data_IF_818563655687
#
_entry.id   IF_818563655687
#
_cell.length_a   1.000
_cell.length_b   1.000
_cell.length_c   1.000
_cell.angle_alpha   90.00
_cell.angle_beta   90.00
_cell.angle_gamma   90.00
#
_symmetry.space_group_name_H-M   'P 1'
#
loop_
_entity.id
_entity.type
_entity.pdbx_description
1 polymer ?
#
# COMPACT_ATOMS: atom_id res chain seq x y z
N UNK A 1 12.72 43.61 -19.31
CA UNK A 1 13.39 42.03 -19.70
C UNK A 1 11.96 41.00 -19.99
N UNK A 2 12.62 40.40 -20.44
CA UNK A 2 10.74 39.71 -21.08
C UNK A 2 11.02 38.44 -20.02
N UNK A 3 10.31 38.16 -19.17
CA UNK A 3 10.36 36.70 -18.75
C UNK A 3 9.95 35.76 -19.60
N UNK A 4 9.39 35.63 -20.38
CA UNK A 4 9.11 34.60 -21.62
C UNK A 4 9.31 34.66 -22.94
N UNK A 5 9.97 33.95 -23.41
CA UNK A 5 10.27 34.11 -25.27
C UNK A 5 8.82 34.10 -26.08
N UNK A 6 9.35 34.44 -27.25
CA UNK A 6 8.38 34.05 -28.09
C UNK A 6 7.63 32.82 -28.27
N UNK A 7 8.52 31.52 -28.08
CA UNK A 7 7.80 30.19 -27.74
C UNK A 7 6.90 30.31 -26.87
N UNK A 8 6.23 31.11 -25.70
CA UNK A 8 5.48 30.65 -24.67
C UNK A 8 6.51 30.15 -23.59
N UNK A 9 7.51 29.84 -23.88
CA UNK A 9 8.81 29.06 -22.72
C UNK A 9 9.51 30.18 -21.99
N UNK A 10 9.79 30.02 -20.56
CA UNK A 10 10.98 30.93 -19.74
C UNK A 10 12.12 31.14 -20.73
N UNK A 11 12.69 32.48 -20.75
CA UNK A 11 13.91 32.44 -21.04
C UNK A 11 14.91 32.14 -20.39
N UNK A 12 16.11 31.94 -20.70
CA UNK A 12 17.30 31.73 -20.05
C UNK A 12 17.79 33.04 -18.83
N UNK A 13 17.67 34.19 -19.74
CA UNK A 13 17.56 35.14 -18.24
C UNK A 13 16.75 34.87 -17.88
N UNK A 14 15.78 34.78 -17.95
CA UNK A 14 13.99 34.64 -16.96
C UNK A 14 14.95 33.74 -15.82
N UNK A 15 15.00 32.63 -16.31
CA UNK A 15 15.26 31.29 -15.99
C UNK A 15 16.34 31.53 -14.43
N UNK A 16 17.33 31.90 -14.68
CA UNK A 16 18.34 33.17 -14.20
C UNK A 16 18.32 34.02 -13.34
N UNK A 17 17.86 34.39 -13.28
CA UNK A 17 16.67 35.54 -12.94
C UNK A 17 16.16 34.95 -11.47
N UNK A 18 15.02 33.95 -12.04
CA UNK A 18 14.10 33.10 -11.08
C UNK A 18 15.26 32.40 -10.15
N UNK A 19 16.20 31.60 -10.41
CA UNK A 19 17.22 30.68 -9.80
C UNK A 19 18.06 32.00 -8.86
N UNK A 20 18.11 33.12 -9.36
CA UNK A 20 18.77 34.05 -8.52
C UNK A 20 18.17 34.88 -7.43
N UNK A 21 17.03 34.53 -7.42
CA UNK A 21 15.85 35.50 -6.55
C UNK A 21 15.56 36.54 -7.04
N UNK A 22 15.76 37.05 -8.46
CA UNK A 22 16.00 38.27 -8.45
C UNK A 22 14.70 38.86 -9.37
N UNK A 23 13.36 37.67 -9.34
CA UNK A 23 12.42 38.07 -10.12
C UNK A 23 11.33 39.06 -8.99
N UNK A 24 10.89 39.90 -9.69
CA UNK A 24 9.82 40.56 -8.65
C UNK A 24 8.31 40.01 -8.58
N UNK A 25 7.84 40.43 -7.07
CA UNK A 25 6.59 39.29 -6.75
C UNK A 25 5.41 38.43 -7.94
N UNK A 26 5.04 39.50 -8.91
CA UNK A 26 4.14 39.28 -9.61
C UNK A 26 4.91 38.31 -10.64
N UNK A 27 6.28 38.72 -11.41
CA UNK A 27 7.19 37.51 -12.21
C UNK A 27 7.70 36.35 -11.64
N UNK A 28 7.40 36.05 -10.23
CA UNK A 28 7.66 35.06 -9.31
C UNK A 28 6.47 34.25 -8.76
N UNK A 29 5.20 34.60 -8.83
CA UNK A 29 3.88 34.15 -9.28
C UNK A 29 3.89 33.72 -10.37
N UNK A 30 3.89 34.45 -11.49
CA UNK A 30 3.68 33.81 -12.84
C UNK A 30 4.70 32.41 -13.70
N UNK A 31 5.59 32.77 -12.99
CA UNK A 31 6.69 31.78 -13.18
C UNK A 31 6.82 30.08 -12.34
N UNK A 32 6.40 30.66 -11.60
CA UNK A 32 5.81 29.44 -10.49
C UNK A 32 4.70 28.93 -10.77
N UNK A 33 3.70 29.65 -11.81
CA UNK A 33 2.98 28.81 -12.63
C UNK A 33 2.69 28.61 -13.58
N UNK A 34 3.96 29.25 -14.11
CA UNK A 34 4.52 28.74 -15.49
C UNK A 34 5.17 27.13 -15.47
N UNK A 35 6.31 26.95 -14.61
CA UNK A 35 6.56 26.10 -13.74
C UNK A 35 5.76 24.68 -13.66
N UNK A 36 4.45 25.06 -13.04
CA UNK A 36 3.24 23.71 -13.06
C UNK A 36 2.64 23.49 -14.38
N UNK A 37 2.72 23.91 -14.99
CA UNK A 37 2.48 23.81 -16.18
C UNK A 37 2.83 23.20 -17.15
N UNK A 38 4.54 24.01 -17.87
CA UNK A 38 5.17 23.53 -19.18
C UNK A 38 5.94 22.63 -18.10
N UNK A 39 6.42 21.22 -18.58
CA UNK A 39 7.39 20.09 -18.37
C UNK A 39 8.75 20.44 -18.95
N UNK A 40 8.66 21.25 -20.14
CA UNK A 40 9.87 21.63 -20.97
C UNK A 40 10.72 22.54 -19.99
N UNK A 41 10.16 23.89 -19.22
CA UNK A 41 10.94 24.81 -18.98
C UNK A 41 10.95 24.35 -17.35
N UNK A 42 9.88 23.28 -16.75
CA UNK A 42 10.29 22.91 -15.40
C UNK A 42 12.10 21.41 -15.45
N UNK A 43 12.07 20.83 -16.86
CA UNK A 43 13.58 20.11 -17.22
C UNK A 43 14.02 20.90 -16.81
N UNK A 44 14.10 22.41 -17.87
CA UNK A 44 15.88 23.18 -17.81
C UNK A 44 15.81 23.50 -16.55
N UNK A 45 14.98 23.97 -15.68
CA UNK A 45 15.01 24.98 -14.26
C UNK A 45 15.70 23.46 -13.91
N UNK A 46 14.81 22.69 -13.60
CA UNK A 46 15.71 21.62 -12.34
C UNK A 46 16.93 20.55 -13.19
N UNK A 47 17.37 20.79 -14.26
CA UNK A 47 18.66 21.20 -14.91
C UNK A 47 19.68 22.03 -14.53
N UNK A 48 19.50 23.20 -13.98
CA UNK A 48 19.85 24.46 -13.64
C UNK A 48 20.47 23.65 -11.67
N UNK A 49 19.46 23.55 -11.57
CA UNK A 49 19.41 23.19 -9.87
C UNK A 49 20.01 22.17 -10.02
N UNK A 50 20.43 21.08 -10.51
CA UNK A 50 20.98 19.66 -10.54
C UNK A 50 22.79 20.16 -10.95
N UNK A 51 23.22 20.85 -11.96
CA UNK A 51 23.92 21.63 -12.36
C UNK A 51 24.81 22.56 -11.13
N UNK A 52 24.61 22.89 -9.81
CA UNK A 52 24.76 22.70 -8.75
C UNK A 52 24.67 21.66 -8.34
N UNK A 53 26.10 20.98 -8.37
CA UNK A 53 26.14 19.39 -7.87
C UNK A 53 25.40 19.20 -6.49
N UNK A 54 24.51 18.50 -6.38
CA UNK A 54 23.95 17.64 -4.93
C UNK A 54 25.29 17.15 -4.77
N UNK A 55 25.63 17.73 -3.61
CA UNK A 55 27.10 17.07 -3.53
C UNK A 55 26.97 15.68 -2.94
N UNK A 56 28.25 14.70 -3.98
CA UNK A 56 27.41 13.33 -3.77
C UNK A 56 27.54 12.49 -2.47
N UNK A 57 26.62 12.18 -1.98
CA UNK A 57 27.24 11.72 -0.81
C UNK A 57 27.91 11.09 -0.02
N UNK A 58 28.73 11.30 1.09
CA UNK A 58 29.49 10.67 1.07
C UNK A 58 29.95 9.52 2.01
N UNK A 59 28.79 8.58 1.49
CA UNK A 59 28.08 7.12 1.66
C UNK A 59 27.39 6.91 0.23
N UNK A 60 27.91 5.62 -0.34
CA UNK A 60 26.82 5.08 -1.46
C UNK A 60 25.02 4.67 -0.64
N UNK A 61 24.18 5.50 -0.80
CA UNK A 61 22.96 5.00 -0.15
C UNK A 61 22.09 4.38 -1.56
N UNK A 62 22.36 4.32 -2.01
CA UNK A 62 22.13 3.44 -3.59
C UNK A 62 21.58 1.98 -3.56
N UNK A 63 22.64 1.51 -2.56
CA UNK A 63 22.47 0.29 -2.47
C UNK A 63 21.43 0.00 -0.57
N UNK A 64 21.67 0.67 0.11
CA UNK A 64 20.27 0.46 0.90
C UNK A 64 19.26 0.96 0.90
N UNK A 65 19.14 2.18 0.10
CA UNK A 65 17.40 2.45 -0.84
C UNK A 65 17.06 1.60 -1.11
N UNK A 66 17.80 0.63 -2.48
CA UNK A 66 17.27 -0.10 -3.46
C UNK A 66 17.41 -1.33 -2.62
N UNK A 67 17.89 -1.92 -1.58
CA UNK A 67 17.50 -3.15 -0.67
C UNK A 67 16.60 -3.10 0.32
N UNK A 68 16.09 -1.44 0.83
CA UNK A 68 14.62 -1.36 1.56
C UNK A 68 13.47 -1.17 0.79
N UNK A 69 13.72 -1.06 -0.54
CA UNK A 69 12.65 -0.69 -1.66
C UNK A 69 12.65 -2.01 -2.10
N UNK A 70 13.38 -3.34 -2.36
CA UNK A 70 13.25 -4.79 -2.62
C UNK A 70 12.50 -5.56 -1.61
N UNK A 71 12.77 -5.16 -0.19
CA UNK A 71 12.76 -5.79 1.25
C UNK A 71 11.08 -5.32 1.02
N UNK A 72 10.65 -4.11 0.65
CA UNK A 72 9.01 -4.07 0.66
C UNK A 72 8.26 -4.10 0.05
N UNK A 73 8.68 -4.52 -1.48
CA UNK A 73 8.51 -5.08 -2.42
C UNK A 73 7.86 -6.85 -1.90
N UNK A 74 8.88 -7.27 -1.49
CA UNK A 74 8.85 -8.65 -0.95
C UNK A 74 7.53 -9.30 0.17
N UNK A 75 8.00 -8.33 1.02
CA UNK A 75 7.27 -8.67 2.18
C UNK A 75 5.88 -8.60 1.74
N UNK A 76 5.62 -7.71 0.62
CA UNK A 76 4.03 -7.12 0.19
C UNK A 76 3.48 -8.60 -0.66
N UNK A 77 4.76 -9.04 -1.23
CA UNK A 77 4.55 -10.34 -2.25
C UNK A 77 4.34 -11.61 -1.63
N UNK A 78 4.68 -11.72 -0.84
CA UNK A 78 5.04 -13.09 0.31
C UNK A 78 3.38 -12.73 1.07
N UNK A 79 3.19 -11.94 1.29
CA UNK A 79 1.90 -11.90 2.57
C UNK A 79 0.93 -12.76 1.81
N UNK A 80 0.55 -11.73 0.26
CA UNK A 80 -0.38 -12.04 -1.03
C UNK A 80 -0.30 -13.74 -1.39
N UNK A 81 0.75 -14.02 -1.59
CA UNK A 81 0.77 -15.53 -2.42
C UNK A 81 1.04 -16.63 -1.28
N UNK A 82 0.93 -16.47 0.14
CA UNK A 82 0.61 -16.88 1.23
C UNK A 82 -0.84 -17.79 1.17
N UNK A 83 -1.66 -16.01 1.01
CA UNK A 83 -2.86 -16.40 1.72
C UNK A 83 -3.82 -16.61 0.28
N UNK A 84 -3.42 -16.15 -1.07
CA UNK A 84 -3.42 -17.40 -2.23
C UNK A 84 -3.74 -18.42 -2.21
N UNK A 85 -2.16 -18.86 -1.88
CA UNK A 85 -1.91 -20.54 -1.28
C UNK A 85 -2.94 -21.19 -0.56
N UNK A 86 -2.74 -20.88 0.25
CA UNK A 86 -3.96 -21.33 1.07
C UNK A 86 -5.49 -21.57 0.63
N UNK A 87 -5.61 -20.34 -0.08
CA UNK A 87 -6.95 -20.35 -0.41
C UNK A 87 -6.83 -21.50 -1.62
N UNK A 88 -6.15 -21.46 -2.77
CA UNK A 88 -6.18 -23.01 -3.60
C UNK A 88 -5.81 -24.05 -3.22
N UNK A 89 -5.39 -24.44 -2.04
CA UNK A 89 -5.16 -25.31 -1.41
C UNK A 89 -6.96 -25.86 -0.74
N UNK A 90 -7.28 -24.80 -0.25
CA UNK A 90 -8.97 -24.80 0.19
C UNK A 90 -9.45 -25.29 -0.60
N UNK A 91 -9.47 -24.29 -1.82
CA UNK A 91 -10.74 -24.95 -2.90
C UNK A 91 -10.00 -25.96 -3.37
N UNK A 92 -8.83 -26.60 -3.73
CA UNK A 92 -8.62 -28.04 -4.24
C UNK A 92 -8.97 -29.39 -3.37
N UNK A 93 -9.03 -29.27 -2.02
CA UNK A 93 -9.22 -29.99 -1.26
C UNK A 93 -10.95 -30.10 -1.08
N UNK A 94 -11.69 -28.80 -1.09
CA UNK A 94 -12.83 -28.99 -1.67
C UNK A 94 -13.57 -29.76 -2.69
N UNK A 95 -12.69 -29.37 -4.10
CA UNK A 95 -12.89 -29.70 -5.21
C UNK A 95 -12.37 -31.32 -5.10
N UNK A 96 -11.73 -31.67 -5.01
CA UNK A 96 -11.15 -32.97 -4.78
C UNK A 96 -11.72 -33.70 -4.21
N UNK A 97 -12.37 -33.36 -2.79
CA UNK A 97 -13.15 -34.20 -2.12
C UNK A 97 -14.29 -34.24 -2.28
N UNK A 98 -15.08 -33.97 -3.03
CA UNK A 98 -15.91 -33.83 -3.67
C UNK A 98 -17.22 -32.97 -2.49
N UNK A 99 -17.14 -32.55 -1.61
CA UNK A 99 -17.81 -32.72 0.08
C UNK A 99 -18.59 -31.47 0.18
N UNK A 100 -19.97 -31.44 -0.49
CA UNK A 100 -20.81 -30.02 0.50
C UNK A 100 -21.43 -31.17 1.40
N UNK A 101 -20.96 -32.15 1.42
CA UNK A 101 -21.62 -33.26 2.64
C UNK A 101 -21.22 -33.47 3.81
N UNK A 102 -19.48 -32.81 4.38
CA UNK A 102 -18.73 -33.06 5.63
C UNK A 102 -18.98 -32.18 6.29
N UNK A 103 -18.99 -30.94 5.55
CA UNK A 103 -18.79 -29.87 6.14
C UNK A 103 -20.23 -29.64 7.17
N UNK A 104 -21.42 -30.23 6.60
CA UNK A 104 -22.51 -29.86 6.84
C UNK A 104 -22.70 -30.38 8.37
N UNK A 105 -22.20 -31.85 8.58
CA UNK A 105 -22.27 -32.50 9.91
C UNK A 105 -21.08 -32.31 10.59
N UNK A 106 -19.98 -31.96 10.77
CA UNK A 106 -19.41 -30.59 11.27
C UNK A 106 -19.36 -29.72 11.38
N UNK A 107 -20.25 -28.97 10.94
CA UNK A 107 -21.07 -27.32 11.22
C UNK A 107 -22.10 -27.42 12.50
N UNK A 108 -22.76 -28.78 12.37
CA UNK A 108 -23.92 -29.04 13.20
C UNK A 108 -23.54 -28.86 14.54
N UNK A 109 -22.10 -29.34 14.48
CA UNK A 109 -21.56 -29.59 16.22
C UNK A 109 -21.18 -28.06 16.62
N UNK A 110 -20.45 -27.46 15.59
CA UNK A 110 -19.76 -25.83 16.10
C UNK A 110 -21.44 -24.79 15.86
N UNK A 111 -22.39 -25.29 15.66
CA UNK A 111 -23.05 -24.31 15.55
C UNK A 111 -24.16 -24.43 17.50
N UNK A 112 -23.67 -25.49 17.95
CA UNK A 112 -24.21 -26.22 19.23
C UNK A 112 -23.32 -25.29 20.74
N UNK A 113 -22.15 -24.58 19.79
CA UNK A 113 -21.22 -24.08 20.58
C UNK A 113 -20.82 -22.38 20.60
N UNK A 114 -21.58 -22.05 19.31
CA UNK A 114 -21.26 -20.87 19.27
C UNK A 114 -22.80 -19.79 19.57
N UNK A 115 -22.61 -19.10 21.22
CA UNK A 115 -23.88 -18.61 21.36
C UNK A 115 -23.96 -17.24 19.68
N UNK A 116 -25.20 -16.95 19.88
CA UNK A 116 -26.34 -16.40 18.79
C UNK A 116 -25.38 -14.43 18.68
N UNK A 117 -24.76 -14.29 17.94
CA UNK A 117 -24.52 -13.37 17.30
C UNK A 117 -25.11 -13.39 15.92
N UNK A 118 -26.67 -13.17 16.11
CA UNK A 118 -27.54 -12.65 15.54
C UNK A 118 -27.19 -10.88 15.03
N UNK A 119 -26.02 -11.08 13.59
CA UNK A 119 -26.50 -9.81 12.63
C UNK A 119 -27.53 -9.99 11.55
N UNK A 120 -28.59 -9.00 12.60
CA UNK A 120 -29.61 -8.69 11.64
C UNK A 120 -29.05 -7.66 10.87
N UNK A 121 -29.04 -8.09 9.81
CA UNK A 121 -29.41 -7.39 8.71
C UNK A 121 -30.81 -6.31 8.35
N UNK A 122 -30.63 -4.87 7.91
CA UNK A 122 -31.36 -4.21 7.77
C UNK A 122 -30.78 -3.52 6.35
N UNK A 123 -32.21 -3.91 5.34
CA UNK A 123 -32.16 -3.68 4.10
C UNK A 123 -32.53 -2.37 4.06
N UNK A 124 -32.20 -1.17 3.10
CA UNK A 124 -33.42 -0.28 2.59
C UNK A 124 -32.55 1.37 2.19
N UNK A 125 -32.24 1.48 1.32
CA UNK A 125 -32.16 2.90 0.74
C UNK A 125 -31.46 3.92 0.77
N UNK A 126 -30.98 5.09 0.21
CA UNK A 126 -29.73 5.24 -0.96
C UNK A 126 -29.06 6.42 0.08
N UNK A 127 -28.04 7.21 -1.38
CA UNK A 127 -27.03 7.84 -1.06
C UNK A 127 -26.72 8.93 -0.51
N UNK A 128 -26.14 9.39 0.33
CA UNK A 128 -25.44 10.93 0.63
C UNK A 128 -23.74 11.23 1.11
N UNK A 129 -23.54 11.52 0.61
CA UNK A 129 -22.31 12.84 1.01
C UNK A 129 -21.12 11.96 1.66
N UNK A 130 -19.90 11.94 1.01
CA UNK A 130 -18.35 12.06 1.70
C UNK A 130 -18.54 13.53 2.31
N UNK A 131 -17.13 13.54 2.97
CA UNK A 131 -16.32 12.79 3.23
C UNK A 131 -15.67 12.61 4.99
N UNK A 132 -14.61 12.83 5.42
CA UNK A 132 -14.08 12.93 6.43
C UNK A 132 -13.60 12.14 7.70
N UNK A 133 -12.44 11.37 7.54
CA UNK A 133 -11.64 11.43 8.90
C UNK A 133 -10.31 11.09 8.47
N UNK A 134 -9.18 11.27 8.18
CA UNK A 134 -7.48 10.35 7.88
C UNK A 134 -7.57 10.46 9.31
N UNK A 135 -7.21 9.72 10.02
CA UNK A 135 -6.19 10.19 11.25
C UNK A 135 -6.43 8.80 12.51
N UNK A 136 -5.25 7.68 12.75
CA UNK A 136 -4.30 6.94 13.57
C UNK A 136 -3.73 5.85 13.34
N UNK A 137 -2.25 6.31 13.82
CA UNK A 137 -1.79 4.32 12.86
C UNK A 137 -2.33 3.55 13.80
N UNK A 138 -2.23 2.10 13.44
CA UNK A 138 -2.09 1.15 14.04
C UNK A 138 -1.01 0.64 14.59
N UNK A 139 -1.37 1.04 16.17
CA UNK A 139 0.12 0.19 16.65
C UNK A 139 -0.43 -1.56 16.82
N UNK A 140 0.60 -2.02 16.19
CA UNK A 140 0.32 -3.65 16.04
C UNK A 140 1.33 -3.70 17.56
N UNK A 141 0.51 -4.17 18.81
CA UNK A 141 0.79 -4.84 20.24
C UNK A 141 1.27 -5.89 19.90
N UNK A 142 1.93 -6.78 19.65
CA UNK A 142 2.48 -7.95 19.36
C UNK A 142 2.46 -9.28 20.67
N UNK A 143 1.75 -9.89 21.24
CA UNK A 143 1.41 -10.46 22.47
C UNK A 143 0.09 -12.09 22.65
N UNK A 144 1.02 -12.67 22.59
CA UNK A 144 1.37 -14.03 23.02
C UNK A 144 -0.17 -14.81 22.97
N UNK A 145 -1.13 -14.50 22.34
CA UNK A 145 -2.36 -15.33 22.14
C UNK A 145 -2.61 -16.01 20.23
N UNK A 146 -1.98 -15.68 19.68
CA UNK A 146 -2.23 -16.28 18.35
C UNK A 146 -1.38 -17.48 17.86
N UNK A 147 -0.08 -17.91 18.73
CA UNK A 147 0.35 -18.91 18.67
C UNK A 147 0.32 -19.74 19.38
N UNK A 148 -0.49 -19.84 20.69
CA UNK A 148 -0.91 -20.89 21.48
C UNK A 148 -2.31 -21.52 20.99
N UNK A 149 -3.50 -20.38 20.50
CA UNK A 149 -4.59 -21.00 19.86
C UNK A 149 -4.62 -21.28 18.80
N UNK A 150 -3.38 -21.09 18.01
CA UNK A 150 -3.05 -22.09 16.30
C UNK A 150 -2.34 -23.32 17.13
N UNK A 151 -1.64 -23.64 17.65
CA UNK A 151 -1.33 -24.78 18.58
C UNK A 151 -2.06 -25.93 19.07
N UNK A 152 -3.37 -25.00 19.99
CA UNK A 152 -4.05 -26.13 19.93
C UNK A 152 -5.18 -26.68 18.60
N UNK A 153 -5.33 -25.67 18.03
CA UNK A 153 -6.22 -26.25 16.71
C UNK A 153 -5.55 -27.29 15.91
N UNK A 154 -3.85 -27.00 15.61
CA UNK A 154 -3.23 -28.00 15.04
C UNK A 154 -3.25 -29.12 15.56
N UNK A 155 -2.94 -29.42 16.93
CA UNK A 155 -2.91 -30.54 17.81
C UNK A 155 -4.33 -31.65 17.61
N UNK A 156 -5.65 -30.91 18.10
CA UNK A 156 -6.70 -31.68 17.70
C UNK A 156 -6.92 -31.93 16.40
N UNK A 157 -6.16 -31.29 15.38
CA UNK A 157 -6.06 -31.91 14.26
C UNK A 157 -5.22 -33.08 14.16
N UNK A 158 -4.23 -32.96 14.43
CA UNK A 158 -3.36 -34.34 14.40
C UNK A 158 -4.12 -35.52 15.25
N UNK A 159 -4.25 -35.26 16.61
CA UNK A 159 -5.16 -36.58 16.76
C UNK A 159 -6.59 -36.87 16.25
N UNK A 160 -7.34 -36.01 15.66
CA UNK A 160 -8.59 -36.04 14.77
C UNK A 160 -7.71 -37.49 13.71
N UNK A 161 -6.79 -37.19 13.11
CA UNK A 161 -6.15 -38.17 11.64
C UNK A 161 -5.31 -38.88 12.65
N UNK A 162 -4.91 -38.76 13.64
CA UNK A 162 -4.65 -40.60 14.07
C UNK A 162 -5.98 -41.43 14.75
N UNK A 163 -6.72 -41.26 15.07
CA UNK A 163 -7.66 -41.76 15.65
C UNK A 163 -8.59 -42.24 14.12
N UNK A 164 -8.68 -41.92 13.34
CA UNK A 164 -8.73 -42.10 12.04
C UNK A 164 -7.91 -43.74 10.83
N UNK A 165 -7.00 -43.57 11.72
CA UNK A 165 -5.87 -45.03 11.36
C UNK A 165 -5.70 -46.25 12.00
N UNK A 166 -7.04 -45.97 12.80
CA UNK A 166 -7.54 -47.68 13.88
C UNK A 166 -8.67 -48.32 13.07
#
# INVERSE_FOLDING_TARGET
MELFREDGCLSDEGLHALTAGQLDELGRLEAAEHLAYCDKCTDRYTALLTADALAAPPRDVRRTVMSAIWVRLMQSTCGRAAVAGVAAVLALTMWRTGALTFVTDHGSDLQALLPTVQVTLPEKQPPKLLPEKLGRPVTSRPGENIYTRVSSVLESLLNAAENIKS
#
